data_IF_254426589101
#
_entry.id   IF_254426589101
#
_cell.length_a   1.000
_cell.length_b   1.000
_cell.length_c   1.000
_cell.angle_alpha   90.00
_cell.angle_beta   90.00
_cell.angle_gamma   90.00
#
_symmetry.space_group_name_H-M   'P 1'
#
loop_
_entity.id
_entity.type
_entity.pdbx_description
1 polymer ?
#
# COMPACT_ATOMS: atom_id res chain seq x y z
N UNK A 1 8.36 -8.97 14.53
CA UNK A 1 8.73 -7.87 13.32
C UNK A 1 7.42 -8.05 12.74
N UNK A 2 6.45 -7.16 12.69
CA UNK A 2 5.91 -6.53 11.80
C UNK A 2 6.05 -6.96 9.86
N UNK A 3 5.37 -7.18 9.70
CA UNK A 3 5.51 -7.79 8.29
C UNK A 3 4.70 -6.27 7.82
N UNK A 4 5.78 -5.16 6.92
CA UNK A 4 5.19 -4.41 6.34
C UNK A 4 4.03 -4.45 5.04
N UNK A 5 3.27 -3.67 5.14
CA UNK A 5 2.46 -3.30 3.92
C UNK A 5 2.88 -3.15 2.42
N UNK A 6 4.58 -2.85 2.06
CA UNK A 6 4.87 -2.79 1.18
C UNK A 6 5.79 -4.16 0.81
N UNK A 7 6.03 -5.13 1.65
CA UNK A 7 6.55 -6.27 1.42
C UNK A 7 5.36 -7.14 1.10
N UNK A 8 4.25 -7.13 1.82
CA UNK A 8 3.16 -7.64 1.87
C UNK A 8 2.47 -7.69 0.55
N UNK A 9 2.20 -7.02 -0.06
CA UNK A 9 2.32 -6.16 -1.40
C UNK A 9 2.57 -6.97 -2.53
N UNK A 10 4.40 -6.63 -2.64
CA UNK A 10 5.04 -7.15 -3.41
C UNK A 10 5.14 -8.86 -3.47
N UNK A 11 4.72 -9.59 -2.19
CA UNK A 11 4.88 -11.17 -2.12
C UNK A 11 3.80 -11.32 -2.60
N UNK A 12 1.96 -10.99 -2.34
CA UNK A 12 0.64 -10.97 -3.18
C UNK A 12 0.83 -10.49 -4.79
N UNK A 13 1.71 -9.67 -5.09
CA UNK A 13 2.22 -9.76 -6.15
C UNK A 13 2.94 -10.74 -7.40
N UNK A 14 3.86 -11.03 -6.82
CA UNK A 14 5.06 -11.96 -6.76
C UNK A 14 3.83 -13.48 -7.27
N UNK A 15 3.24 -13.85 -6.21
CA UNK A 15 2.27 -14.52 -6.29
C UNK A 15 1.47 -14.90 -7.55
N UNK A 16 0.70 -13.43 -7.65
CA UNK A 16 0.03 -13.87 -8.93
C UNK A 16 0.76 -13.73 -9.97
N UNK A 17 2.09 -12.99 -9.92
CA UNK A 17 2.77 -13.40 -11.69
C UNK A 17 3.35 -14.28 -11.73
N UNK A 18 3.83 -15.26 -10.85
CA UNK A 18 4.16 -16.98 -10.76
C UNK A 18 2.70 -17.63 -10.79
N UNK A 19 1.58 -17.56 -10.64
CA UNK A 19 0.69 -18.63 -10.75
C UNK A 19 0.09 -18.01 -12.11
N UNK A 20 0.17 -16.59 -12.91
CA UNK A 20 -0.15 -16.17 -13.82
C UNK A 20 0.80 -16.99 -15.10
N UNK A 21 2.19 -17.23 -14.77
CA UNK A 21 3.17 -17.51 -15.84
C UNK A 21 2.97 -19.01 -15.63
N UNK A 22 2.61 -20.18 -14.49
CA UNK A 22 2.01 -21.55 -14.25
C UNK A 22 0.62 -21.71 -15.60
N UNK A 23 0.01 -20.91 -15.46
CA UNK A 23 -1.37 -20.82 -16.55
C UNK A 23 -0.67 -20.47 -17.58
N UNK A 24 -0.07 -19.96 -18.10
CA UNK A 24 0.48 -19.79 -19.35
C UNK A 24 1.49 -20.61 -20.20
N UNK A 25 2.45 -21.38 -18.95
CA UNK A 25 2.98 -22.67 -19.19
C UNK A 25 2.21 -23.83 -19.64
N UNK A 26 0.88 -23.92 -18.88
CA UNK A 26 0.14 -25.07 -18.85
C UNK A 26 -0.71 -24.66 -19.83
N UNK A 27 -1.37 -23.58 -20.81
CA UNK A 27 -1.91 -23.16 -21.54
C UNK A 27 -1.01 -23.67 -23.20
N UNK A 28 0.08 -23.39 -22.94
CA UNK A 28 0.92 -23.20 -24.04
C UNK A 28 1.57 -25.03 -24.64
N UNK A 29 1.38 -25.72 -23.35
CA UNK A 29 1.42 -26.85 -23.40
C UNK A 29 0.29 -28.09 -24.29
N UNK A 30 -1.00 -27.27 -23.61
CA UNK A 30 -2.07 -28.00 -24.09
C UNK A 30 -2.29 -27.41 -25.40
N UNK A 31 -1.99 -26.32 -25.82
CA UNK A 31 -2.48 -25.80 -27.28
C UNK A 31 -1.30 -26.57 -28.35
N UNK A 32 0.24 -26.58 -28.02
CA UNK A 32 1.11 -27.41 -28.51
C UNK A 32 0.57 -28.81 -28.52
N UNK A 33 0.03 -29.70 -27.77
CA UNK A 33 -0.88 -31.07 -27.90
C UNK A 33 -1.87 -30.69 -28.53
N UNK A 34 -2.25 -29.60 -29.88
CA UNK A 34 -3.45 -29.87 -31.15
C UNK A 34 -4.85 -29.99 -30.13
N UNK A 35 -5.18 -28.87 -29.23
CA UNK A 35 -6.03 -28.65 -28.27
C UNK A 35 -6.05 -27.00 -29.52
N UNK A 36 -5.53 -26.33 -30.27
CA UNK A 36 -5.46 -25.43 -30.58
C UNK A 36 -6.86 -25.02 -31.54
N UNK A 37 -7.87 -25.96 -31.77
CA UNK A 37 -8.65 -25.81 -32.68
C UNK A 37 -9.81 -24.95 -32.00
N UNK A 38 -9.85 -24.38 -30.85
CA UNK A 38 -10.73 -23.25 -30.25
C UNK A 38 -10.37 -22.36 -30.01
N UNK A 39 -10.84 -21.02 -30.72
CA UNK A 39 -10.19 -19.30 -30.16
C UNK A 39 -10.13 -19.28 -29.25
N UNK A 40 -10.87 -20.11 -28.36
CA UNK A 40 -10.98 -20.03 -26.79
C UNK A 40 -9.22 -20.24 -25.87
N UNK A 41 -8.32 -20.60 -26.84
CA UNK A 41 -7.05 -20.87 -26.03
C UNK A 41 -6.23 -19.56 -26.25
N UNK A 42 -6.65 -18.47 -26.97
CA UNK A 42 -6.13 -17.08 -27.21
C UNK A 42 -6.52 -16.23 -26.00
N UNK A 43 -7.74 -16.45 -25.47
CA UNK A 43 -7.92 -15.73 -24.11
C UNK A 43 -7.23 -16.52 -23.04
N UNK A 44 -7.02 -17.77 -23.33
CA UNK A 44 -6.65 -18.17 -22.31
C UNK A 44 -5.14 -18.25 -21.72
N UNK A 45 -4.26 -17.27 -23.02
CA UNK A 45 -2.93 -16.87 -22.74
C UNK A 45 -3.13 -15.24 -22.12
N UNK A 46 -3.88 -14.82 -22.88
CA UNK A 46 -4.05 -13.05 -22.73
C UNK A 46 -4.32 -12.49 -21.37
N UNK A 47 -5.49 -13.29 -21.14
CA UNK A 47 -5.88 -12.85 -19.71
C UNK A 47 -4.84 -12.75 -18.81
N UNK A 48 -4.19 -14.45 -18.51
CA UNK A 48 -3.02 -14.29 -17.19
C UNK A 48 -1.50 -13.57 -17.43
N UNK A 49 -1.40 -13.12 -19.26
CA UNK A 49 -0.16 -12.15 -19.72
C UNK A 49 -0.55 -10.79 -19.39
N UNK A 50 -1.73 -10.31 -19.45
CA UNK A 50 -2.09 -9.01 -19.06
C UNK A 50 -1.64 -9.36 -17.55
N UNK A 51 -2.43 -10.07 -16.56
CA UNK A 51 -2.14 -9.87 -14.97
C UNK A 51 -1.19 -10.45 -14.37
N UNK A 52 -0.31 -11.08 -15.48
CA UNK A 52 1.52 -10.89 -15.35
C UNK A 52 1.81 -10.05 -15.31
N UNK A 53 1.96 -8.75 -16.71
CA UNK A 53 2.21 -7.61 -16.61
C UNK A 53 1.86 -6.60 -15.53
N UNK A 54 0.82 -6.84 -15.71
CA UNK A 54 0.43 -5.81 -14.67
C UNK A 54 1.36 -6.27 -13.23
N UNK A 55 0.98 -7.66 -12.64
CA UNK A 55 1.75 -7.82 -11.49
C UNK A 55 3.36 -7.30 -11.57
N UNK A 56 4.10 -7.70 -12.35
CA UNK A 56 5.76 -7.59 -12.44
C UNK A 56 5.67 -5.99 -12.47
N UNK A 57 4.51 -5.13 -13.36
CA UNK A 57 4.46 -3.47 -12.87
C UNK A 57 4.39 -3.10 -12.36
N UNK A 58 3.73 -3.28 -11.56
CA UNK A 58 3.69 -3.13 -9.72
C UNK A 58 5.23 -3.52 -9.04
N UNK A 59 5.69 -4.46 -9.37
CA UNK A 59 6.95 -5.11 -8.61
C UNK A 59 8.05 -4.10 -9.02
N UNK A 60 7.67 -3.51 -9.88
CA UNK A 60 9.12 -2.83 -10.62
C UNK A 60 9.33 -1.62 -10.99
N UNK A 61 7.99 -0.59 -10.86
CA UNK A 61 7.27 0.69 -10.50
C UNK A 61 8.18 1.14 -10.31
N UNK A 62 8.72 0.88 -8.56
CA UNK A 62 9.22 2.04 -8.10
C UNK A 62 10.60 2.09 -8.38
N UNK A 63 11.58 1.26 -9.67
CA UNK A 63 12.80 1.52 -9.91
C UNK A 63 12.57 2.69 -10.96
N UNK A 64 11.12 2.76 -11.59
CA UNK A 64 11.27 3.13 -12.83
C UNK A 64 10.00 4.76 -12.85
N UNK A 65 9.29 4.56 -12.13
CA UNK A 65 8.83 5.75 -12.12
C UNK A 65 8.65 6.20 -10.65
N UNK A 66 7.90 7.88 -10.05
CA UNK A 66 8.45 8.32 -8.97
C UNK A 66 7.18 7.84 -8.02
N UNK A 67 6.06 7.68 -8.64
CA UNK A 67 5.03 7.31 -7.72
C UNK A 67 3.70 6.38 -8.50
N UNK A 68 3.66 5.21 -7.72
CA UNK A 68 1.95 4.30 -7.50
C UNK A 68 1.08 4.93 -6.78
N UNK A 69 0.21 5.81 -7.92
CA UNK A 69 -1.26 6.00 -7.15
C UNK A 69 -2.25 4.57 -7.19
N UNK A 70 -3.22 4.69 -5.48
CA UNK A 70 -3.90 3.80 -5.47
C UNK A 70 -4.79 3.55 -6.60
N UNK A 71 -5.12 5.03 -6.84
CA UNK A 71 -6.48 4.99 -7.92
C UNK A 71 -5.93 4.01 -9.67
N UNK A 72 -4.61 3.96 -9.97
CA UNK A 72 -3.92 3.31 -10.74
C UNK A 72 -3.91 1.46 -10.63
N UNK A 73 -3.79 1.57 -9.65
CA UNK A 73 -3.42 -0.25 -9.05
C UNK A 73 -4.89 -0.26 -8.69
N UNK A 74 -5.82 0.35 -8.42
CA UNK A 74 -7.38 -0.02 -7.93
C UNK A 74 -7.77 -0.71 -9.89
N UNK A 75 -7.74 0.36 -10.83
CA UNK A 75 -8.47 0.48 -11.58
C UNK A 75 -7.90 -0.74 -12.93
N UNK A 76 -6.67 -0.81 -12.99
CA UNK A 76 -6.02 -1.92 -13.77
C UNK A 76 -6.57 -3.40 -13.37
N UNK A 77 -6.55 -3.33 -11.19
CA UNK A 77 -7.19 -5.13 -11.10
C UNK A 77 -8.92 -4.75 -11.56
N UNK A 78 -9.37 -3.73 -11.08
CA UNK A 78 -10.63 -4.03 -11.61
C UNK A 78 -11.03 -3.97 -13.23
N UNK A 79 -10.33 -3.63 -13.87
CA UNK A 79 -10.32 -4.19 -15.09
C UNK A 79 -10.23 -5.46 -15.82
N UNK A 80 -9.09 -6.15 -15.24
CA UNK A 80 -9.18 -7.64 -15.25
C UNK A 80 -10.51 -7.99 -14.45
N UNK A 81 -11.16 -7.94 -13.47
CA UNK A 81 -12.17 -8.54 -12.70
C UNK A 81 -13.45 -9.52 -14.01
N UNK A 82 -13.28 -8.17 -14.90
CA UNK A 82 -14.65 -8.51 -15.40
C UNK A 82 -14.30 -9.75 -16.50
N UNK A 83 -13.12 -9.76 -17.27
CA UNK A 83 -12.35 -10.89 -18.23
C UNK A 83 -12.76 -11.99 -17.17
N UNK A 84 -12.25 -11.76 -16.43
CA UNK A 84 -12.25 -13.21 -15.05
C UNK A 84 -13.33 -13.47 -14.78
N UNK A 85 -14.16 -12.85 -14.72
CA UNK A 85 -16.24 -13.16 -13.73
C UNK A 85 -16.69 -14.00 -15.10
N UNK A 86 -16.60 -13.18 -16.10
CA UNK A 86 -17.56 -13.71 -17.53
C UNK A 86 -16.99 -14.63 -17.58
N UNK A 87 -15.41 -14.75 -17.76
CA UNK A 87 -14.75 -16.21 -18.48
C UNK A 87 -15.21 -17.47 -17.70
N UNK A 88 -15.53 -17.21 -16.35
CA UNK A 88 -15.89 -17.98 -15.13
C UNK A 88 -17.12 -19.00 -15.41
N UNK A 89 -17.83 -18.14 -15.62
CA UNK A 89 -19.53 -18.62 -15.96
C UNK A 89 -19.80 -19.18 -17.59
N UNK A 90 -18.83 -18.61 -17.93
CA UNK A 90 -19.14 -19.25 -19.64
C UNK A 90 -18.27 -20.70 -19.75
N UNK A 91 -17.31 -20.98 -18.86
CA UNK A 91 -16.21 -22.50 -18.93
C UNK A 91 -17.42 -23.17 -17.43
N UNK A 92 -17.53 -22.94 -16.68
CA UNK A 92 -18.08 -23.50 -15.50
C UNK A 92 -19.42 -24.77 -16.00
N UNK A 93 -20.06 -23.95 -17.29
CA UNK A 93 -20.62 -24.52 -18.11
C UNK A 93 -19.87 -25.45 -19.17
N UNK A 94 -19.43 -24.74 -19.92
CA UNK A 94 -18.62 -26.08 -20.89
C UNK A 94 -17.84 -26.87 -20.28
N UNK A 95 -16.94 -26.90 -19.22
CA UNK A 95 -16.50 -27.63 -18.31
C UNK A 95 -17.48 -29.03 -18.01
N UNK A 96 -19.12 -28.39 -17.63
CA UNK A 96 -19.60 -29.45 -17.31
C UNK A 96 -20.26 -30.32 -18.39
N UNK A 97 -20.53 -30.02 -19.70
CA UNK A 97 -20.84 -30.47 -20.55
C UNK A 97 -19.49 -31.00 -21.54
N UNK A 98 -18.44 -31.08 -21.25
CA UNK A 98 -17.33 -31.94 -21.55
C UNK A 98 -16.81 -32.63 -21.26
N UNK A 99 -17.24 -32.98 -19.71
CA UNK A 99 -16.81 -34.52 -19.26
C UNK A 99 -17.43 -35.11 -19.25
N UNK A 100 -19.23 -35.60 -19.73
CA UNK A 100 -19.34 -36.27 -19.80
C UNK A 100 -19.84 -37.28 -21.57
N UNK A 101 -19.08 -36.92 -22.16
CA UNK A 101 -19.03 -36.72 -23.59
C UNK A 101 -17.56 -37.11 -24.55
N UNK A 102 -17.26 -38.21 -23.48
CA UNK A 102 -15.44 -38.74 -24.06
C UNK A 102 -14.77 -39.53 -23.14
N UNK A 103 -15.54 -40.53 -22.53
CA UNK A 103 -14.84 -41.51 -21.39
C UNK A 103 -14.31 -42.27 -21.66
N UNK A 104 -12.72 -42.39 -22.44
CA UNK A 104 -11.75 -43.47 -22.63
C UNK A 104 -10.05 -43.03 -23.06
N UNK A 105 -10.10 -41.93 -23.87
CA UNK A 105 -9.11 -41.68 -24.46
C UNK A 105 -8.50 -40.20 -23.84
N UNK A 106 -8.84 -39.23 -23.14
CA UNK A 106 -8.11 -38.30 -22.53
C UNK A 106 -8.09 -38.62 -21.01
N UNK A 107 -7.67 -39.38 -20.15
CA UNK A 107 -7.55 -39.36 -18.79
C UNK A 107 -6.36 -38.57 -18.32
N UNK A 108 -5.30 -38.95 -19.09
CA UNK A 108 -4.01 -37.80 -18.84
C UNK A 108 -3.97 -36.45 -18.87
N UNK A 109 -4.73 -36.08 -19.90
CA UNK A 109 -4.87 -34.38 -20.71
C UNK A 109 -6.17 -34.13 -19.42
N UNK A 110 -6.88 -34.80 -18.85
CA UNK A 110 -8.05 -34.16 -18.09
C UNK A 110 -7.54 -33.87 -16.62
N UNK A 111 -6.44 -34.43 -16.24
CA UNK A 111 -5.36 -34.11 -15.32
C UNK A 111 -4.98 -32.49 -15.05
N UNK A 112 -4.86 -32.40 -16.49
CA UNK A 112 -3.75 -31.48 -16.91
C UNK A 112 -4.48 -30.02 -16.98
N UNK A 113 -5.93 -30.10 -17.60
CA UNK A 113 -6.55 -29.47 -17.63
C UNK A 113 -7.13 -29.02 -16.28
N UNK A 114 -7.57 -29.88 -15.77
CA UNK A 114 -8.28 -29.64 -14.53
C UNK A 114 -7.49 -28.74 -13.53
N UNK A 115 -6.04 -29.16 -13.38
CA UNK A 115 -5.00 -28.44 -12.85
C UNK A 115 -4.60 -26.92 -13.30
N UNK A 116 -4.99 -26.74 -14.84
CA UNK A 116 -4.96 -25.41 -15.09
C UNK A 116 -6.09 -24.64 -14.48
N UNK A 117 -7.41 -24.96 -14.57
CA UNK A 117 -8.32 -24.55 -14.46
C UNK A 117 -8.32 -24.19 -12.47
N UNK A 118 -8.16 -25.18 -11.97
CA UNK A 118 -7.70 -24.88 -10.36
C UNK A 118 -6.88 -23.65 -10.43
N UNK A 119 -5.79 -23.41 -11.18
CA UNK A 119 -4.78 -22.53 -11.02
C UNK A 119 -5.38 -21.61 -11.55
N UNK A 120 -6.45 -21.39 -12.74
CA UNK A 120 -6.95 -20.22 -12.89
C UNK A 120 -8.32 -19.49 -11.98
N UNK A 121 -8.74 -20.58 -11.61
CA UNK A 121 -9.72 -19.98 -10.21
C UNK A 121 -9.02 -19.52 -8.57
N UNK A 122 -7.84 -19.93 -8.92
CA UNK A 122 -7.19 -19.63 -7.92
C UNK A 122 -6.34 -18.22 -7.87
N UNK A 123 -5.72 -17.87 -9.09
CA UNK A 123 -5.29 -16.83 -9.70
C UNK A 123 -6.43 -15.63 -9.29
N UNK A 124 -7.52 -15.88 -10.19
CA UNK A 124 -8.96 -15.41 -9.93
C UNK A 124 -8.88 -14.74 -8.92
N UNK A 125 -9.29 -15.52 -7.72
CA UNK A 125 -9.83 -15.20 -6.18
C UNK A 125 -8.71 -14.43 -5.56
N UNK A 126 -7.61 -14.67 -5.86
CA UNK A 126 -6.07 -13.89 -5.45
C UNK A 126 -6.28 -12.34 -5.87
N UNK A 127 -6.53 -12.09 -6.97
CA UNK A 127 -6.64 -10.83 -7.74
C UNK A 127 -8.03 -10.34 -6.93
N UNK A 128 -9.15 -10.79 -7.17
CA UNK A 128 -10.49 -10.79 -6.61
C UNK A 128 -10.32 -10.37 -4.56
N UNK A 129 -9.37 -10.64 -4.40
CA UNK A 129 -9.04 -10.55 -2.58
C UNK A 129 -8.34 -9.48 -2.69
N UNK A 130 -7.10 -9.58 -3.48
CA UNK A 130 -6.56 -8.12 -3.31
C UNK A 130 -7.37 -6.80 -4.23
N UNK A 131 -8.10 -7.04 -5.06
CA UNK A 131 -8.96 -6.00 -5.13
C UNK A 131 -9.85 -5.20 -3.99
N UNK A 132 -10.75 -6.45 -4.03
CA UNK A 132 -11.36 -5.94 -2.50
C UNK A 132 -11.08 -5.16 -1.17
N UNK A 133 -9.58 -5.92 -1.03
CA UNK A 133 -8.68 -5.39 -0.07
C UNK A 133 -8.17 -4.27 -0.23
N UNK A 134 -7.96 -3.64 -1.28
CA UNK A 134 -6.65 -2.47 -1.35
C UNK A 134 -8.43 -1.46 -1.75
N UNK A 135 -9.54 -1.84 -2.03
CA UNK A 135 -10.94 -0.87 -1.79
C UNK A 135 -11.09 -0.76 -1.09
N UNK A 136 -11.09 -1.37 0.19
CA UNK A 136 -12.08 -1.77 1.55
C UNK A 136 -11.14 -0.77 2.16
N UNK A 137 -9.91 -1.09 2.02
CA UNK A 137 -8.83 0.16 2.94
C UNK A 137 -8.74 1.69 2.58
N UNK A 138 -8.48 1.52 1.07
CA UNK A 138 -8.76 3.01 0.56
C UNK A 138 -10.18 3.92 1.23
N UNK A 139 -11.31 3.17 0.92
CA UNK A 139 -12.87 3.58 1.31
C UNK A 139 -12.61 3.94 2.84
N UNK A 140 -12.09 2.95 3.85
CA UNK A 140 -12.05 3.29 4.95
C UNK A 140 -10.98 4.19 5.37
N UNK A 141 -9.97 4.55 5.28
CA UNK A 141 -9.02 5.79 4.72
C UNK A 141 -9.70 6.66 4.17
N UNK A 142 -10.45 6.83 3.64
CA UNK A 142 -11.18 8.20 2.84
C UNK A 142 -12.19 8.45 3.96
N UNK A 143 -12.84 7.85 4.27
CA UNK A 143 -14.09 8.27 5.61
C UNK A 143 -13.25 8.47 6.47
N UNK A 144 -12.57 7.69 6.97
CA UNK A 144 -11.40 8.53 8.30
C UNK A 144 -10.93 9.54 8.43
N UNK A 145 -10.09 9.65 7.67
CA UNK A 145 -9.29 10.89 7.73
C UNK A 145 -8.55 11.50 6.64
N UNK A 146 -8.57 10.87 5.05
CA UNK A 146 -7.96 11.34 3.86
C UNK A 146 -8.82 11.28 2.64
N UNK A 147 -9.77 12.17 2.26
CA UNK A 147 -10.45 12.19 1.52
C UNK A 147 -9.53 12.22 -0.42
N UNK A 148 -8.70 12.69 0.03
CA UNK A 148 -7.54 12.48 -1.20
C UNK A 148 -6.88 11.64 -1.25
N UNK A 149 -7.43 9.97 -0.75
CA UNK A 149 -6.64 9.06 -0.44
C UNK A 149 -6.27 8.32 -2.10
N UNK A 150 -7.08 8.65 -2.69
CA UNK A 150 -6.97 7.76 -4.52
C UNK A 150 -6.29 8.34 -5.50
N UNK A 151 -5.67 9.22 -5.06
CA UNK A 151 -4.06 9.54 -5.59
C UNK A 151 -2.79 9.84 -4.70
N UNK A 152 -2.78 9.53 -4.03
CA UNK A 152 -1.57 8.80 -2.96
C UNK A 152 -1.41 7.71 -3.62
N UNK A 153 0.30 7.82 -2.98
CA UNK A 153 1.38 7.07 -3.46
C UNK A 153 0.86 6.31 -2.03
N UNK A 154 0.53 4.75 -2.67
CA UNK A 154 0.61 3.27 -2.02
C UNK A 154 2.22 2.59 -1.24
N UNK A 155 2.99 3.37 -2.25
CA UNK A 155 4.47 2.95 -1.39
C UNK A 155 5.09 4.54 -0.47
N UNK A 156 4.48 5.34 -0.38
CA UNK A 156 5.04 6.11 0.44
C UNK A 156 5.41 5.66 1.89
N UNK A 157 5.98 6.67 2.83
CA UNK A 157 6.26 6.47 4.14
C UNK A 157 6.51 7.63 4.60
N UNK A 158 5.14 7.82 5.65
CA UNK A 158 4.26 6.64 6.14
C UNK A 158 3.02 6.07 5.28
N UNK A 159 3.22 4.56 5.48
CA UNK A 159 2.36 4.04 4.68
C UNK A 159 0.54 4.64 4.95
N UNK A 160 -0.48 4.56 3.56
CA UNK A 160 -1.76 5.42 3.05
C UNK A 160 -2.46 3.94 4.47
N UNK A 161 -1.82 2.84 4.22
CA UNK A 161 -2.73 2.29 5.53
C UNK A 161 -2.64 1.86 6.74
N UNK A 162 -2.87 2.83 7.59
CA UNK A 162 -2.34 2.49 9.11
C UNK A 162 -3.00 1.28 9.48
N UNK A 163 -2.93 0.18 9.45
CA UNK A 163 -3.65 -1.19 10.07
C UNK A 163 -3.92 -1.07 11.12
N UNK A 164 -3.02 -0.87 11.88
CA UNK A 164 -3.79 -0.70 13.75
C UNK A 164 -4.84 0.00 13.77
N UNK A 165 -4.73 1.20 13.14
CA UNK A 165 -5.91 2.18 13.18
C UNK A 165 -6.90 1.63 12.18
N UNK A 166 -7.15 1.12 11.17
CA UNK A 166 -7.86 0.66 10.38
C UNK A 166 -8.81 -0.63 11.13
N UNK A 167 -8.00 -1.63 12.36
CA UNK A 167 -8.54 -2.70 12.48
C UNK A 167 -9.39 -1.69 13.96
N UNK A 168 -8.63 -1.49 14.79
CA UNK A 168 -9.51 -0.26 16.01
C UNK A 168 -10.75 0.20 15.19
N UNK A 169 -10.89 1.18 14.39
CA UNK A 169 -12.11 1.35 13.25
C UNK A 169 -13.14 0.17 13.13
N UNK A 170 -12.93 -0.62 12.18
CA UNK A 170 -13.81 -1.85 11.92
C UNK A 170 -14.24 -2.55 12.75
N UNK A 171 -13.36 -3.02 14.21
CA UNK A 171 -13.87 -3.96 15.34
C UNK A 171 -13.67 -2.87 16.60
N UNK A 172 -14.65 -2.04 17.02
CA UNK A 172 -14.84 -1.10 17.83
C UNK A 172 -14.33 -2.37 19.19
N UNK A 173 -14.99 -3.29 19.52
CA UNK A 173 -14.97 -4.30 20.38
C UNK A 173 -13.34 -4.56 20.87
N UNK A 174 -12.61 -4.67 19.55
CA UNK A 174 -11.32 -4.88 20.08
C UNK A 174 -10.38 -4.01 20.74
N UNK A 175 -10.68 -2.59 20.26
CA UNK A 175 -10.17 -1.54 20.88
C UNK A 175 -9.96 -1.19 22.29
N UNK A 176 -10.77 -2.05 23.28
CA UNK A 176 -9.93 -2.39 24.47
C UNK A 176 -8.73 -3.21 24.91
N UNK A 177 -8.07 -3.85 23.93
CA UNK A 177 -7.11 -4.64 24.12
C UNK A 177 -5.49 -3.95 23.31
N UNK A 178 -6.25 -3.05 22.60
CA UNK A 178 -5.17 -2.41 22.08
C UNK A 178 -4.85 -1.12 22.41
N UNK A 179 -4.02 -1.24 23.87
CA UNK A 179 -3.60 0.31 23.75
C UNK A 179 -2.76 0.98 23.18
N UNK A 180 -3.55 2.13 22.44
CA UNK A 180 -2.36 2.72 21.64
C UNK A 180 -1.57 3.44 22.37
N UNK A 181 -0.49 3.35 22.68
CA UNK A 181 0.79 3.86 22.95
C UNK A 181 0.37 5.13 22.15
N UNK A 182 0.16 6.44 23.10
CA UNK A 182 0.22 7.62 22.16
C UNK A 182 1.42 7.37 20.94
N UNK A 183 1.76 7.98 20.06
CA UNK A 183 2.82 8.34 19.37
C UNK A 183 2.90 9.96 20.25
N UNK A 184 3.48 9.61 20.94
CA UNK A 184 4.16 11.13 21.38
C UNK A 184 5.24 11.62 20.45
N UNK A 185 4.23 12.23 19.79
CA UNK A 185 5.16 13.11 18.57
C UNK A 185 6.12 13.70 19.42
N UNK A 186 7.04 13.28 19.71
CA UNK A 186 8.17 14.23 19.88
C UNK A 186 8.31 15.65 19.85
N UNK A 187 7.56 16.24 20.34
CA UNK A 187 7.55 17.66 20.17
C UNK A 187 8.58 18.30 19.50
N UNK A 188 8.66 18.65 18.42
CA UNK A 188 9.59 19.43 17.87
C UNK A 188 10.60 20.80 18.71
N UNK A 189 9.26 21.08 20.02
CA UNK A 189 9.49 22.15 20.54
C UNK A 189 10.42 21.54 22.01
N UNK A 190 11.18 20.50 22.02
CA UNK A 190 12.33 19.53 22.45
C UNK A 190 13.27 19.82 21.52
N UNK A 191 13.09 20.06 20.59
CA UNK A 191 14.33 20.91 20.09
C UNK A 191 15.08 22.14 20.77
N UNK A 192 16.28 21.92 21.31
CA UNK A 192 16.89 23.01 22.06
C UNK A 192 16.35 24.34 21.57
N UNK A 193 15.76 24.99 22.17
CA UNK A 193 15.31 26.21 21.58
C UNK A 193 16.06 27.02 20.94
N UNK A 194 15.63 27.00 19.61
CA UNK A 194 16.56 28.02 18.40
C UNK A 194 16.89 29.53 19.51
N UNK A 195 17.86 29.86 19.56
CA UNK A 195 18.36 30.82 20.20
C UNK A 195 17.73 31.67 19.33
N UNK A 196 16.85 32.52 20.49
CA UNK A 196 16.14 33.59 20.03
C UNK A 196 17.50 34.32 19.68
N UNK A 197 17.79 34.67 17.99
CA UNK A 197 18.82 36.01 17.88
C UNK A 197 17.75 37.58 17.93
N UNK A 198 17.96 37.64 18.92
CA UNK A 198 17.89 39.12 19.24
C UNK A 198 18.30 39.92 18.28
N UNK A 199 17.71 40.94 17.76
CA UNK A 199 18.14 41.89 16.43
C UNK A 199 18.93 43.26 16.97
N UNK A 200 20.07 43.17 16.70
CA UNK A 200 20.91 44.39 17.40
C UNK A 200 19.72 45.65 17.24
N UNK A 201 19.64 46.26 18.55
CA UNK A 201 18.29 47.39 19.25
C UNK A 201 17.35 47.06 19.86
N UNK A 202 16.94 45.49 20.26
CA UNK A 202 16.18 45.49 20.79
C UNK A 202 16.33 44.87 22.50
N UNK A 203 15.54 45.21 23.68
CA UNK A 203 15.66 45.40 24.59
C UNK A 203 14.88 44.16 25.19
N UNK A 204 15.47 42.87 24.86
CA UNK A 204 15.57 41.47 25.36
C UNK A 204 16.62 41.09 26.68
N UNK A 205 15.67 40.55 27.53
CA UNK A 205 15.99 40.43 28.99
C UNK A 205 17.15 39.69 28.77
N UNK A 206 17.43 38.55 27.92
CA UNK A 206 18.34 37.60 27.84
C UNK A 206 19.06 38.22 26.64
N UNK A 207 20.08 38.43 26.77
CA UNK A 207 21.36 38.45 26.13
C UNK A 207 22.58 37.30 25.84
N UNK A 208 22.22 37.11 24.72
CA UNK A 208 23.65 35.39 24.85
C UNK A 208 24.94 36.58 25.42
N UNK A 209 25.14 35.66 26.04
CA UNK A 209 26.68 36.03 26.28
C UNK A 209 27.87 36.39 25.37
N UNK A 210 28.31 38.17 25.46
CA UNK A 210 29.47 38.54 24.51
C UNK A 210 30.42 37.44 24.58
N UNK A 211 30.83 36.27 23.62
CA UNK A 211 31.75 35.86 23.70
C UNK A 211 33.01 36.06 23.30
N UNK A 212 33.55 36.64 24.97
CA UNK A 212 35.28 37.19 24.82
C UNK A 212 35.59 36.06 25.95
N UNK A 213 36.96 35.19 25.87
CA UNK A 213 37.45 34.26 25.86
C UNK A 213 37.54 33.78 27.30
N UNK A 214 37.74 32.37 27.98
CA UNK A 214 38.80 31.94 28.53
C UNK A 214 37.76 30.91 29.66
N UNK A 215 38.52 30.30 30.17
CA UNK A 215 37.89 28.91 30.91
C UNK A 215 38.60 29.48 32.23
N UNK A 216 37.14 29.07 33.39
CA UNK A 216 37.56 28.38 34.51
C UNK A 216 36.35 27.53 35.27
N UNK A 217 35.98 26.75 36.74
CA UNK A 217 35.53 26.05 37.10
C UNK A 217 34.68 26.38 38.02
N UNK A 218 33.38 26.02 38.45
CA UNK A 218 33.19 25.57 40.09
C UNK A 218 31.16 26.55 39.79
N UNK A 219 30.47 25.51 40.61
CA UNK A 219 29.17 26.03 40.39
C UNK A 219 27.96 24.62 40.65
N UNK A 220 28.24 24.23 41.62
CA UNK A 220 27.08 23.14 42.06
C UNK A 220 25.93 24.18 42.46
N UNK A 221 24.47 23.76 41.59
CA UNK A 221 23.52 24.14 41.88
C UNK A 221 22.27 23.54 41.27
N UNK A 222 21.57 22.54 42.47
CA UNK A 222 20.53 21.77 42.15
C UNK A 222 19.06 22.07 41.51
N UNK A 223 18.58 21.42 40.88
CA UNK A 223 17.52 21.89 40.10
C UNK A 223 16.60 21.09 40.38
N UNK A 224 15.65 21.69 41.61
CA UNK A 224 14.05 20.57 42.59
C UNK A 224 12.99 20.24 41.32
N UNK A 225 12.42 19.64 41.77
CA UNK A 225 10.99 19.35 41.05
C UNK A 225 9.98 20.68 41.12
N UNK A 226 9.36 20.58 39.47
CA UNK A 226 8.20 21.05 39.70
C UNK A 226 7.56 20.28 38.29
N UNK A 227 6.84 19.16 39.33
CA UNK A 227 5.86 18.68 39.24
C UNK A 227 4.11 19.61 38.96
N UNK A 228 3.94 19.67 37.39
CA UNK A 228 2.33 20.15 37.17
C UNK A 228 2.22 20.64 35.86
N UNK A 229 1.45 19.51 34.93
CA UNK A 229 1.03 20.32 33.94
C UNK A 229 -0.52 18.98 33.70
N UNK A 230 -1.52 19.11 34.40
CA UNK A 230 -2.69 18.40 34.54
C UNK A 230 -3.18 19.35 33.17
N UNK A 231 -3.85 18.57 32.27
CA UNK A 231 -5.19 18.81 31.68
C UNK A 231 -5.00 19.69 30.16
N UNK A 232 -4.16 19.47 29.52
CA UNK A 232 -4.37 20.50 27.93
C UNK A 232 -5.20 19.58 27.16
N UNK A 233 -6.53 19.31 26.81
CA UNK A 233 -7.22 19.32 25.62
C UNK A 233 -6.66 20.07 24.90
N UNK A 234 -5.58 20.65 24.25
CA UNK A 234 -5.33 20.64 22.80
C UNK A 234 -5.92 19.82 21.98
N UNK A 235 -6.53 20.71 21.22
CA UNK A 235 -7.41 20.38 19.69
C UNK A 235 -5.80 19.92 19.02
N UNK A 236 -6.10 18.38 18.87
CA UNK A 236 -5.11 17.81 18.08
C UNK A 236 -5.57 18.04 16.93
N UNK A 237 -5.22 19.27 16.32
CA UNK A 237 -5.23 19.19 14.42
C UNK A 237 -4.46 18.29 14.15
N UNK A 238 -5.44 17.30 13.21
CA UNK A 238 -4.59 16.10 12.43
C UNK A 238 -3.58 16.39 11.77
N UNK A 239 -2.42 16.77 11.46
CA UNK A 239 -1.13 17.12 10.68
C UNK A 239 -1.59 16.27 9.46
N UNK A 240 -2.38 16.85 8.56
CA UNK A 240 -2.26 15.92 6.89
C UNK A 240 -0.91 16.19 6.74
N UNK A 241 -0.29 15.08 5.93
CA UNK A 241 0.94 14.68 5.29
C UNK A 241 0.97 15.15 3.92
N UNK A 242 1.57 16.07 3.91
CA UNK A 242 1.62 16.87 1.85
C UNK A 242 1.07 15.35 1.14
N UNK A 243 0.43 15.48 0.23
CA UNK A 243 0.48 14.48 -1.11
C UNK A 243 1.53 14.89 -1.88
N UNK A 244 2.10 13.56 -2.50
CA UNK A 244 2.74 13.80 -3.74
C UNK A 244 2.82 14.42 -4.85
N UNK A 245 1.56 15.23 -4.96
CA UNK A 245 0.92 16.59 -5.86
C UNK A 245 1.51 17.91 -5.51
N UNK A 246 0.99 17.58 -4.04
CA UNK A 246 1.81 19.06 -3.60
C UNK A 246 3.17 18.93 -3.17
N UNK A 247 3.95 18.20 -2.90
CA UNK A 247 5.42 17.95 -2.95
C UNK A 247 5.82 18.25 -4.67
N UNK A 248 5.04 18.27 -5.74
CA UNK A 248 5.55 18.31 -7.22
C UNK A 248 5.36 19.48 -7.61
N UNK A 249 4.33 20.26 -7.01
CA UNK A 249 4.26 21.62 -6.99
C UNK A 249 5.86 22.54 -6.10
N UNK A 250 6.66 22.39 -6.35
CA UNK A 250 7.56 23.74 -5.51
C UNK A 250 6.63 24.86 -5.37
N UNK A 251 7.08 25.24 -3.95
CA UNK A 251 6.52 26.30 -3.50
C UNK A 251 7.70 27.57 -4.42
N UNK A 252 7.71 27.89 -4.98
CA UNK A 252 8.75 29.15 -5.72
C UNK A 252 8.66 30.04 -4.66
N UNK A 253 9.37 30.49 -3.51
CA UNK A 253 9.58 31.42 -3.32
C UNK A 253 10.53 32.19 -3.82
N UNK A 254 9.63 33.12 -4.50
CA UNK A 254 9.82 34.20 -4.67
C UNK A 254 10.28 35.27 -3.96
N UNK A 255 11.75 35.24 -3.08
CA UNK A 255 11.80 36.52 -2.50
C UNK A 255 12.68 37.50 -3.70
N UNK A 256 11.73 38.50 -3.35
CA UNK A 256 12.44 40.37 -3.73
C UNK A 256 12.86 40.62 -3.07
N UNK A 257 14.32 40.86 -3.22
CA UNK A 257 15.17 41.54 -2.69
C UNK A 257 15.27 42.90 -3.23
#
# INVERSE_FOLDING_TARGET
MALSFRTARRMWMGMVALLSLACISLALVLWAHGYSKSNNFGALIAIPSFACAGAIWTILKKKFCSSQMICIEATWVFALLPFQICKWEHRLLLGLFTLESDGARHSRFSAVYQALLALVWTNAALIFVYAAGISFLALLTQLSYDPDIWSRDIDSSPCPFPFPTLIVYALPFTAKHFHMIPVEFQDPQHAPSASEYCIPGCSCQTKPPESSDIPTPGGLFNIQNSTSYVGSTRSIIPIRVPTAKENATHITLNLRI
#
